data_IF_596699917186
#
_entry.id   IF_596699917186
#
_cell.length_a   1.000
_cell.length_b   1.000
_cell.length_c   1.000
_cell.angle_alpha   90.00
_cell.angle_beta   90.00
_cell.angle_gamma   90.00
#
_symmetry.space_group_name_H-M   'P 1'
#
loop_
_entity.id
_entity.type
_entity.pdbx_description
1 polymer ?
#
# COMPACT_ATOMS: atom_id res chain seq x y z
N UNK A 1 3.19 -12.38 -8.43
CA UNK A 1 4.56 -11.09 -8.74
C UNK A 1 4.12 -10.62 -7.31
N UNK A 2 5.00 -10.12 -5.96
CA UNK A 2 4.89 -8.96 -5.28
C UNK A 2 5.80 -7.48 -5.49
N UNK A 3 5.73 -6.66 -5.58
CA UNK A 3 6.46 -5.53 -5.77
C UNK A 3 6.34 -4.71 -4.50
N UNK A 4 7.05 -4.99 -3.50
CA UNK A 4 7.46 -4.14 -2.11
C UNK A 4 7.94 -2.90 -2.89
N UNK A 5 7.73 -1.66 -2.30
CA UNK A 5 8.49 -0.15 -2.29
C UNK A 5 8.80 -0.02 -1.25
N UNK A 6 9.87 0.58 -0.68
CA UNK A 6 10.62 1.25 0.68
C UNK A 6 11.08 2.29 0.20
N UNK A 7 11.39 3.10 1.39
CA UNK A 7 12.23 4.18 1.63
C UNK A 7 12.11 4.98 2.73
N UNK A 8 13.12 6.05 2.77
CA UNK A 8 12.39 6.93 3.97
C UNK A 8 11.61 7.37 3.68
N UNK A 9 10.79 7.98 4.73
CA UNK A 9 9.77 9.22 4.73
C UNK A 9 9.96 10.42 3.88
N UNK A 10 9.02 10.33 3.18
CA UNK A 10 8.82 11.63 2.01
C UNK A 10 10.42 11.18 1.03
N UNK A 11 10.45 10.16 0.97
CA UNK A 11 11.33 9.50 -0.41
C UNK A 11 10.88 9.73 -2.20
N UNK A 12 9.01 9.77 -1.64
CA UNK A 12 8.11 9.46 -3.15
C UNK A 12 7.75 8.19 -3.02
N UNK A 13 7.46 7.43 -2.23
CA UNK A 13 6.83 6.20 -2.42
C UNK A 13 5.50 5.59 -2.74
N UNK A 14 4.49 6.64 -2.24
CA UNK A 14 3.39 6.95 -2.63
C UNK A 14 2.67 7.53 -3.65
N UNK A 15 4.09 7.99 -4.15
CA UNK A 15 3.72 9.07 -5.57
C UNK A 15 4.33 7.84 -6.58
N UNK A 16 5.54 6.79 -6.33
CA UNK A 16 5.84 6.05 -6.89
C UNK A 16 4.80 4.98 -7.22
N UNK A 17 4.25 4.75 -6.17
CA UNK A 17 2.27 3.84 -6.02
C UNK A 17 1.39 4.64 -7.26
N UNK A 18 0.88 5.49 -6.95
CA UNK A 18 0.36 6.45 -7.80
C UNK A 18 0.84 5.92 -9.51
N UNK A 19 1.47 6.41 -9.96
CA UNK A 19 2.51 6.11 -10.99
C UNK A 19 2.02 4.80 -11.72
N UNK A 20 2.00 3.59 -10.76
CA UNK A 20 2.20 2.35 -11.38
C UNK A 20 0.97 2.40 -11.81
N UNK A 21 0.30 2.41 -10.64
CA UNK A 21 -1.20 2.74 -11.01
C UNK A 21 -2.07 2.79 -11.66
N UNK A 22 -1.39 4.75 -12.18
CA UNK A 22 -1.72 5.08 -13.62
C UNK A 22 -1.37 3.82 -15.06
N UNK A 23 -0.08 3.16 -14.79
CA UNK A 23 0.44 2.92 -15.99
C UNK A 23 -0.38 1.49 -15.81
N UNK A 24 -0.76 0.83 -14.59
CA UNK A 24 -1.26 -0.07 -15.06
C UNK A 24 -2.74 -0.36 -15.46
N UNK A 25 -3.83 0.95 -14.46
CA UNK A 25 -5.04 1.10 -15.72
C UNK A 25 -4.85 1.67 -17.27
N UNK A 26 -3.75 2.17 -17.50
CA UNK A 26 -3.56 2.58 -18.67
C UNK A 26 -2.96 1.31 -19.35
N UNK A 27 -2.67 0.09 -19.11
CA UNK A 27 -2.37 -1.45 -19.71
C UNK A 27 -4.11 -1.95 -19.75
N UNK A 28 -5.06 -1.37 -19.13
CA UNK A 28 -6.40 -2.10 -19.08
C UNK A 28 -6.61 -2.82 -17.82
N UNK A 29 -5.43 -3.17 -16.69
CA UNK A 29 -5.83 -3.53 -15.55
C UNK A 29 -6.86 -3.17 -14.67
N UNK A 30 -7.65 -3.95 -14.19
CA UNK A 30 -8.12 -3.97 -12.93
C UNK A 30 -7.46 -3.48 -11.65
N UNK A 31 -7.43 -2.39 -11.10
CA UNK A 31 -6.72 -1.99 -9.57
C UNK A 31 -7.52 -1.81 -8.23
N UNK A 32 -7.72 -2.83 -7.35
CA UNK A 32 -8.35 -2.92 -6.46
C UNK A 32 -7.39 -2.52 -5.25
N UNK A 33 -7.64 -2.51 -3.71
CA UNK A 33 -7.00 -2.74 -2.50
C UNK A 33 -7.00 -0.85 -2.03
N UNK A 34 -6.30 -0.15 -1.14
CA UNK A 34 -6.24 0.71 -0.19
C UNK A 34 -4.92 1.68 -0.41
N UNK A 35 -5.24 2.76 -0.40
CA UNK A 35 -4.19 4.10 0.25
C UNK A 35 -4.91 4.60 0.93
N UNK A 36 -3.37 5.29 1.97
CA UNK A 36 -3.70 5.95 3.45
C UNK A 36 -2.92 7.04 2.97
N UNK A 37 -3.66 8.03 2.24
CA UNK A 37 -3.04 9.26 2.45
C UNK A 37 -3.29 10.15 3.43
N UNK A 38 -2.00 11.43 3.87
CA UNK A 38 -2.23 12.18 4.53
C UNK A 38 -3.31 13.04 4.80
N UNK A 39 -3.83 13.67 5.84
CA UNK A 39 -4.75 14.59 6.45
C UNK A 39 -3.81 15.72 6.82
N UNK A 40 -4.16 17.09 6.26
CA UNK A 40 -3.34 18.51 6.45
C UNK A 40 -4.70 19.40 6.84
N UNK A 41 -4.12 19.89 8.59
CA UNK A 41 -4.85 20.93 8.97
C UNK A 41 -3.92 22.24 9.37
N UNK A 42 -4.14 23.62 8.92
CA UNK A 42 -3.60 24.37 8.91
C UNK A 42 -2.02 24.18 8.51
N UNK A 43 -1.48 23.53 7.39
CA UNK A 43 -0.43 23.09 6.52
C UNK A 43 -0.03 22.30 7.93
N UNK A 44 -0.07 21.34 8.59
CA UNK A 44 0.73 20.86 9.74
C UNK A 44 -0.49 19.14 8.95
N UNK A 45 0.40 18.21 9.19
CA UNK A 45 -0.10 17.09 9.36
C UNK A 45 -0.67 16.60 10.58
N UNK A 46 -1.93 16.46 10.32
CA UNK A 46 -3.30 15.90 11.29
C UNK A 46 -3.44 14.57 11.67
N UNK A 47 -3.34 14.06 10.44
CA UNK A 47 -3.81 12.50 10.85
C UNK A 47 -3.40 12.05 9.53
N UNK A 48 -4.00 10.56 9.64
CA UNK A 48 -4.15 9.95 8.09
C UNK A 48 -5.63 8.99 8.02
N UNK A 49 -6.03 9.20 6.53
CA UNK A 49 -7.65 8.66 6.12
C UNK A 49 -6.99 7.35 5.35
N UNK A 50 -7.78 6.38 5.48
CA UNK A 50 -7.69 5.06 4.50
C UNK A 50 -8.63 4.81 3.19
N UNK A 51 -8.53 5.02 2.23
CA UNK A 51 -9.48 4.78 0.92
C UNK A 51 -9.10 3.45 0.44
N UNK A 52 -10.88 3.28 0.21
CA UNK A 52 -10.97 2.08 -0.73
C UNK A 52 -10.97 2.53 -2.19
N UNK A 53 -9.80 2.34 -3.03
CA UNK A 53 -9.73 2.51 -4.24
C UNK A 53 -10.75 2.54 -5.64
N UNK A 54 -11.42 1.38 -5.68
CA UNK A 54 -12.71 0.79 -5.88
C UNK A 54 -13.81 1.74 -5.89
N UNK A 55 -14.26 1.80 -4.76
CA UNK A 55 -15.63 2.51 -4.20
C UNK A 55 -15.27 3.88 -3.88
N UNK A 56 -13.91 4.19 -3.53
CA UNK A 56 -13.54 5.70 -3.21
C UNK A 56 -14.05 5.81 -2.03
N UNK A 57 -14.76 4.81 -0.95
CA UNK A 57 -14.88 5.54 0.37
C UNK A 57 -14.04 5.57 1.36
N UNK A 58 -13.98 6.16 2.06
CA UNK A 58 -13.06 6.70 3.01
C UNK A 58 -13.33 6.63 4.62
N UNK A 59 -12.53 6.59 5.17
CA UNK A 59 -12.72 6.83 6.88
C UNK A 59 -11.23 7.38 7.89
N UNK A 60 -11.74 7.66 8.32
CA UNK A 60 -9.82 8.28 9.47
C UNK A 60 -9.21 7.08 9.94
N UNK A 61 -8.19 6.89 9.34
CA UNK A 61 -7.07 5.96 9.79
C UNK A 61 -6.52 5.94 11.58
N UNK A 62 -5.96 7.43 11.27
CA UNK A 62 -5.39 8.14 12.73
C UNK A 62 -5.04 9.58 12.47
N UNK A 63 -5.09 10.39 13.81
CA UNK A 63 -5.35 11.44 13.84
C UNK A 63 -4.25 11.78 15.53
N UNK A 64 -4.18 13.46 15.60
CA UNK A 64 -3.60 13.78 16.58
C UNK A 64 -4.57 13.74 18.17
N UNK A 65 -5.79 13.73 17.46
CA UNK A 65 -7.20 13.53 17.93
C UNK A 65 -8.04 12.31 18.58
N UNK A 66 -7.19 11.48 17.88
CA UNK A 66 -7.90 10.25 17.51
C UNK A 66 -7.60 9.22 18.91
N UNK A 67 -8.92 8.78 20.13
CA UNK A 67 -8.27 7.64 21.05
C UNK A 67 -7.89 6.39 20.33
N UNK A 68 -7.11 5.91 21.41
CA UNK A 68 -6.69 4.32 21.03
C UNK A 68 -5.48 4.11 20.54
N UNK A 69 -5.06 3.20 20.11
CA UNK A 69 -3.13 2.64 20.34
C UNK A 69 -2.44 3.73 19.26
N UNK A 70 -1.45 4.03 20.14
CA UNK A 70 -0.45 5.22 19.98
C UNK A 70 0.68 4.92 18.90
N UNK A 71 1.00 5.70 17.63
CA UNK A 71 2.05 5.65 16.98
C UNK A 71 2.71 7.35 17.03
N UNK A 72 3.55 7.32 17.47
CA UNK A 72 4.56 8.98 17.68
C UNK A 72 2.83 9.65 18.62
N UNK A 73 2.85 10.75 17.84
CA UNK A 73 1.30 11.58 18.46
C UNK A 73 0.23 11.36 17.99
N UNK A 74 -0.23 10.16 17.23
CA UNK A 74 -1.15 9.55 16.46
C UNK A 74 -1.86 8.99 17.34
N UNK A 75 -3.10 8.54 17.70
CA UNK A 75 -3.90 7.55 17.64
C UNK A 75 -4.59 6.87 16.77
N UNK A 76 -4.69 5.23 16.67
CA UNK A 76 -5.07 4.84 15.60
C UNK A 76 -6.02 4.07 15.95
N UNK A 77 -7.16 4.33 14.79
CA UNK A 77 -8.46 3.75 14.99
C UNK A 77 -8.15 2.16 14.10
N UNK A 78 -8.22 1.41 14.66
CA UNK A 78 -8.48 -0.35 14.45
C UNK A 78 -9.33 -0.41 13.46
N UNK A 79 -10.60 0.06 14.19
CA UNK A 79 -11.53 -0.29 13.43
C UNK A 79 -11.88 0.03 11.91
N UNK A 80 -11.49 0.90 11.64
CA UNK A 80 -11.52 1.54 10.47
C UNK A 80 -10.54 0.69 9.30
N UNK A 81 -9.53 -0.09 9.61
CA UNK A 81 -8.59 -0.91 9.17
C UNK A 81 -9.45 -2.28 8.81
N UNK A 82 -10.41 -2.93 9.76
CA UNK A 82 -11.14 -4.34 9.87
C UNK A 82 -11.98 -3.76 9.14
N UNK A 83 -13.17 -2.46 8.91
CA UNK A 83 -14.30 -2.89 8.38
C UNK A 83 -14.29 -1.72 7.09
N UNK A 84 -13.64 -1.44 6.76
CA UNK A 84 -13.43 -0.74 5.38
C UNK A 84 -12.07 -0.92 4.69
N UNK A 85 -10.47 -1.25 5.29
CA UNK A 85 -9.28 -1.80 4.10
C UNK A 85 -9.34 -3.44 4.19
N UNK A 86 -9.66 -3.63 5.23
CA UNK A 86 -9.41 -5.43 5.04
C UNK A 86 -10.63 -6.19 4.29
N UNK A 87 -11.72 -5.52 4.24
CA UNK A 87 -13.06 -5.85 3.03
C UNK A 87 -12.39 -5.83 1.51
N UNK A 88 -12.36 -4.24 1.17
CA UNK A 88 -11.43 -3.30 0.33
C UNK A 88 -10.17 -4.67 -0.22
N UNK A 89 -9.13 -4.88 0.44
CA UNK A 89 -8.24 -5.63 -0.03
C UNK A 89 -8.64 -7.14 -0.28
N UNK A 90 -9.79 -7.65 0.54
CA UNK A 90 -10.16 -9.39 -0.09
C UNK A 90 -10.68 -9.16 -1.22
N UNK A 91 -11.98 -7.85 -1.45
CA UNK A 91 -12.86 -8.28 -2.72
C UNK A 91 -11.77 -7.73 -3.82
N UNK A 92 -10.59 -7.19 -3.77
CA UNK A 92 -9.77 -6.66 -4.87
C UNK A 92 -9.13 -7.97 -5.31
N UNK A 93 -8.68 -9.21 -4.22
CA UNK A 93 -8.16 -10.29 -4.17
C UNK A 93 -8.81 -11.23 -5.61
N UNK A 94 -10.18 -11.18 -5.36
CA UNK A 94 -10.89 -11.99 -6.40
C UNK A 94 -11.20 -11.08 -7.40
N UNK A 95 -11.39 -9.76 -7.39
CA UNK A 95 -11.80 -9.41 -8.17
C UNK A 95 -11.04 -8.63 -10.01
N UNK A 96 -9.92 -8.21 -9.09
CA UNK A 96 -9.21 -7.54 -9.63
C UNK A 96 -7.76 -7.85 -10.04
N UNK A 97 -6.96 -7.46 -11.54
CA UNK A 97 -5.85 -7.60 -11.59
C UNK A 97 -4.70 -7.55 -10.74
N UNK A 98 -4.76 -6.46 -10.40
CA UNK A 98 -3.65 -6.17 -9.26
C UNK A 98 -4.16 -5.35 -7.85
N UNK A 99 -3.88 -5.37 -7.13
CA UNK A 99 -3.68 -5.07 -5.76
C UNK A 99 -2.90 -4.03 -5.32
N UNK A 100 -3.18 -2.81 -4.54
CA UNK A 100 -2.44 -1.85 -3.83
C UNK A 100 -2.84 -1.60 -2.64
N UNK A 101 -1.43 -1.53 -2.13
CA UNK A 101 -1.59 -1.67 -0.28
C UNK A 101 -0.45 -0.20 -0.40
N UNK A 102 -1.01 1.22 0.01
CA UNK A 102 -0.33 2.19 0.58
C UNK A 102 -0.58 2.50 1.33
N UNK A 103 0.05 2.44 2.98
CA UNK A 103 1.26 1.20 2.72
C UNK A 103 0.96 0.10 3.97
N UNK A 104 1.69 -0.51 3.96
CA UNK A 104 2.25 -1.35 5.17
C UNK A 104 2.57 -1.02 6.13
N UNK A 105 2.60 -0.33 7.26
CA UNK A 105 3.30 -0.09 8.00
C UNK A 105 2.40 -0.05 9.51
N UNK A 106 3.16 0.90 10.27
CA UNK A 106 2.86 0.44 11.90
C UNK A 106 1.42 0.81 12.46
N UNK A 107 1.15 2.14 11.68
CA UNK A 107 -0.82 2.12 12.29
C UNK A 107 -1.31 1.25 11.26
N UNK A 108 -1.35 0.72 10.43
CA UNK A 108 -2.35 -0.62 9.35
C UNK A 108 -2.26 -1.81 10.50
N UNK A 109 -0.90 -2.04 10.67
CA UNK A 109 -0.56 -3.29 11.07
C UNK A 109 -1.16 -3.16 12.69
N UNK A 110 -1.51 -2.19 13.11
CA UNK A 110 -2.46 -2.41 14.66
C UNK A 110 -3.51 -3.00 14.44
N UNK A 111 -4.01 -3.29 13.18
CA UNK A 111 -5.29 -4.46 13.24
C UNK A 111 -4.50 -5.37 12.88
N UNK A 112 -5.27 -6.96 13.45
CA UNK A 112 -4.76 -8.14 13.22
C UNK A 112 -5.08 -8.68 12.33
N UNK A 113 -6.41 -8.70 11.53
CA UNK A 113 -6.99 -8.38 10.54
C UNK A 113 -6.38 -7.94 9.39
N UNK A 114 -6.31 -7.00 9.41
CA UNK A 114 -5.61 -6.21 8.03
C UNK A 114 -3.69 -7.74 8.32
N UNK A 115 -3.06 -7.77 9.24
CA UNK A 115 -2.20 -8.29 8.99
C UNK A 115 -2.19 -9.88 8.38
N UNK A 116 -3.49 -10.54 8.96
CA UNK A 116 -3.38 -11.56 8.28
C UNK A 116 -3.96 -11.30 6.90
N UNK A 117 -4.65 -10.86 6.43
CA UNK A 117 -4.99 -10.18 5.29
C UNK A 117 -3.65 -9.97 4.20
N UNK A 118 -2.87 -9.07 4.42
CA UNK A 118 -1.95 -8.86 4.18
C UNK A 118 -0.88 -10.44 4.13
N UNK A 119 -0.77 -11.47 4.96
CA UNK A 119 0.13 -12.44 4.70
C UNK A 119 -1.05 -13.24 3.47
N UNK A 120 -2.61 -13.63 4.09
CA UNK A 120 -3.30 -14.03 2.72
C UNK A 120 -2.55 -13.75 0.83
N UNK A 121 -2.67 -12.12 0.94
CA UNK A 121 -2.18 -11.44 -0.56
C UNK A 121 -0.70 -12.04 -0.97
N UNK A 122 0.25 -11.52 -0.03
CA UNK A 122 1.42 -12.35 -0.17
C UNK A 122 1.63 -13.64 -0.62
N UNK A 123 0.82 -14.37 -0.03
CA UNK A 123 0.61 -15.97 -0.45
C UNK A 123 0.07 -16.34 -1.54
N UNK A 124 -1.02 -15.02 -2.02
CA UNK A 124 -1.58 -15.34 -3.49
C UNK A 124 -0.83 -15.48 -4.56
N UNK A 125 -1.67 -15.64 -5.70
CA UNK A 125 -0.66 -15.62 -7.09
C UNK A 125 -1.32 -14.06 -7.62
N UNK A 126 -2.17 -12.90 -7.02
CA UNK A 126 -2.75 -11.67 -7.39
C UNK A 126 -1.06 -10.89 -7.39
N UNK A 127 -0.70 -9.76 -8.36
CA UNK A 127 0.42 -8.83 -8.59
C UNK A 127 -0.56 -8.25 -7.50
N UNK A 128 0.77 -7.97 -6.28
CA UNK A 128 0.75 -7.26 -5.67
C UNK A 128 1.72 -5.75 -5.61
N UNK A 129 1.35 -4.61 -5.67
CA UNK A 129 2.00 -3.75 -5.28
C UNK A 129 2.05 -2.92 -4.10
N UNK A 130 3.05 -2.70 -3.02
CA UNK A 130 2.70 -2.06 -2.05
C UNK A 130 4.09 -1.11 -1.49
N UNK A 131 3.50 0.12 -0.79
CA UNK A 131 4.44 0.34 -0.10
C UNK A 131 4.59 -0.22 1.00
N UNK A 132 5.59 0.01 1.65
CA UNK A 132 6.01 -0.75 2.70
C UNK A 132 7.15 -0.21 3.85
N UNK A 133 7.04 0.08 5.04
CA UNK A 133 7.33 1.00 5.91
C UNK A 133 9.23 0.07 6.51
N UNK A 134 10.14 0.63 6.20
CA UNK A 134 11.27 -0.14 6.30
C UNK A 134 12.08 -1.24 7.66
N UNK A 135 10.86 -0.50 8.30
CA UNK A 135 11.33 -1.92 9.51
C UNK A 135 9.84 -2.36 9.81
N UNK A 136 8.77 -2.44 8.86
CA UNK A 136 8.02 -3.67 8.55
C UNK A 136 8.52 -4.79 7.67
N UNK A 137 9.15 -4.22 6.17
CA UNK A 137 10.28 -5.04 5.70
C UNK A 137 10.57 -6.20 6.22
N UNK A 138 11.25 -5.80 7.17
CA UNK A 138 12.18 -6.79 8.21
C UNK A 138 11.37 -8.03 8.65
N UNK A 139 10.18 -7.80 8.78
CA UNK A 139 9.46 -9.12 9.59
C UNK A 139 8.46 -10.06 7.72
N UNK A 140 8.82 -9.09 7.13
CA UNK A 140 8.06 -10.02 5.96
C UNK A 140 9.10 -11.18 5.17
N UNK A 141 8.35 -12.56 5.26
CA UNK A 141 9.13 -13.71 4.87
C UNK A 141 9.80 -13.38 3.27
N UNK A 142 11.15 -13.98 3.14
CA UNK A 142 11.79 -13.66 1.83
C UNK A 142 11.21 -14.83 1.04
N UNK A 143 10.82 -14.87 -0.36
CA UNK A 143 9.93 -15.51 -1.38
C UNK A 143 10.75 -14.86 -2.48
N UNK A 144 10.56 -16.33 -3.16
CA UNK A 144 11.21 -15.75 -5.06
C UNK A 144 10.42 -15.03 -5.70
N UNK A 145 8.83 -14.70 -5.17
CA UNK A 145 8.04 -14.41 -6.64
C UNK A 145 8.00 -12.57 -5.53
N UNK A 146 8.96 -12.51 -4.84
CA UNK A 146 8.81 -10.69 -4.17
C UNK A 146 9.72 -10.00 -4.18
N UNK A 147 9.52 -9.06 -4.93
CA UNK A 147 10.56 -8.29 -5.51
C UNK A 147 10.71 -6.51 -5.14
N UNK A 148 11.79 -6.50 -3.82
CA UNK A 148 11.84 -5.23 -3.42
C UNK A 148 12.62 -3.97 -3.92
N UNK A 149 11.71 -2.99 -4.25
CA UNK A 149 13.02 -1.61 -4.61
C UNK A 149 12.61 -0.64 -3.51
N UNK A 150 13.74 -0.01 -2.94
CA UNK A 150 13.84 0.89 -2.55
C UNK A 150 13.98 2.47 -3.39
N UNK A 151 12.95 3.10 -2.91
CA UNK A 151 12.77 4.22 -3.52
C UNK A 151 13.75 5.69 -3.18
N UNK A 152 14.85 6.69 -3.44
CA UNK A 152 14.92 7.15 -3.60
C UNK A 152 14.85 9.10 -4.43
N UNK A 153 14.92 9.79 -3.99
CA UNK A 153 14.69 11.01 -4.55
C UNK A 153 15.87 11.22 -6.20
N UNK A 154 16.91 10.64 -6.18
CA UNK A 154 17.55 10.81 -6.94
C UNK A 154 17.43 9.43 -7.76
N UNK A 155 17.05 8.79 -7.59
CA UNK A 155 16.85 7.01 -8.01
C UNK A 155 15.42 7.19 -8.43
N UNK A 156 14.35 7.91 -8.47
CA UNK A 156 12.94 7.84 -8.68
C UNK A 156 12.30 7.32 -10.17
N UNK A 157 13.13 7.95 -11.27
CA UNK A 157 12.72 7.39 -12.35
C UNK A 157 13.09 6.57 -13.00
N UNK A 158 14.57 5.67 -12.70
CA UNK A 158 15.81 5.03 -12.44
C UNK A 158 14.71 3.39 -12.05
N UNK A 159 14.11 3.65 -10.82
CA UNK A 159 13.26 2.84 -10.14
C UNK A 159 11.67 2.31 -10.90
N UNK A 160 11.25 3.71 -11.14
CA UNK A 160 9.89 3.13 -11.83
C UNK A 160 10.18 2.43 -12.90
N UNK A 161 11.35 2.76 -14.04
CA UNK A 161 11.60 2.69 -15.44
C UNK A 161 12.01 0.82 -15.09
N UNK A 162 12.76 0.48 -13.71
CA UNK A 162 12.77 -0.84 -13.83
C UNK A 162 11.64 -1.79 -13.46
N UNK A 163 10.37 -1.25 -12.81
CA UNK A 163 9.41 -1.47 -12.33
C UNK A 163 8.42 -1.78 -13.48
N UNK A 164 8.03 -0.56 -14.50
CA UNK A 164 7.23 -1.40 -15.92
C UNK A 164 7.85 -1.94 -16.63
N UNK A 165 9.28 -2.10 -16.71
CA UNK A 165 9.53 -3.23 -17.76
C UNK A 165 9.36 -4.29 -17.26
N UNK A 166 9.41 -4.86 -15.69
CA UNK A 166 9.15 -5.83 -15.05
C UNK A 166 7.62 -6.06 -15.19
N UNK A 167 7.03 -5.49 -15.30
CA UNK A 167 5.44 -5.35 -15.26
C UNK A 167 4.68 -5.49 -16.37
N UNK A 168 5.53 -4.84 -17.88
CA UNK A 168 5.61 -5.60 -19.34
C UNK A 168 6.03 -6.74 -19.47
N UNK A 169 6.73 -7.25 -18.70
CA UNK A 169 7.46 -9.15 -19.13
C UNK A 169 6.18 -10.00 -18.68
N UNK A 170 5.54 -9.22 -17.18
CA UNK A 170 4.76 -10.18 -16.51
C UNK A 170 3.19 -10.08 -17.37
N UNK A 171 3.10 -9.03 -17.85
CA UNK A 171 1.85 -9.17 -18.98
C UNK A 171 1.99 -9.87 -20.16
N UNK A 172 3.62 -9.77 -20.91
CA UNK A 172 3.33 -10.67 -21.87
C UNK A 172 3.24 -12.32 -22.02
N UNK A 173 3.59 -12.50 -20.07
CA UNK A 173 3.38 -14.25 -19.96
C UNK A 173 1.69 -14.30 -19.31
N UNK A 174 0.79 -13.25 -19.66
CA UNK A 174 -0.45 -14.01 -19.32
C UNK A 174 -1.43 -13.99 -20.78
#
# INVERSE_FOLDING_TARGET
MKILITGRPGSGKSTMVGRLRDYLEGMGFSVGGIITPEVRVGGSRWGFEVVDIASGRRGLLASVETEGPRIGRYGVNVGVMDELAVPAIRRAMLEDDCIIIDEIGPMELKSREFRRTVDEVLSSDVLLIAAVHRKTLQSIKKREDIRVFVVDPEKRDRVYQRIIDLLGDYHGMR
#
